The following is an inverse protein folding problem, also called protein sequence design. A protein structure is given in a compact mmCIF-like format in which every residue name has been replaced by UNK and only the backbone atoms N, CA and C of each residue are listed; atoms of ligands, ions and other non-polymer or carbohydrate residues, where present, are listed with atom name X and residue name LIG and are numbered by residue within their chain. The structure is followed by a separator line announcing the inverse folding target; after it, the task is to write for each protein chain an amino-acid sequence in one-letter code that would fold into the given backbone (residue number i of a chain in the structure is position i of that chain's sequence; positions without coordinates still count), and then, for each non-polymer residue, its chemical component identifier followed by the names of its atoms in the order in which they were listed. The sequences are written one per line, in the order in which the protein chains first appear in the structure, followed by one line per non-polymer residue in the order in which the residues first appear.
data_IF_125157014503
#
_entry.id   IF_125157014503
#
_cell.length_a   1.000
_cell.length_b   1.000
_cell.length_c   1.000
_cell.angle_alpha   90.00
_cell.angle_beta   90.00
_cell.angle_gamma   90.00
#
_symmetry.space_group_name_H-M   'P 1'
#
loop_
_entity.id
_entity.type
_entity.pdbx_description
1 polymer ?
#
# COMPACT_ATOMS: atom_id res chain seq x y z
N UNK A 1 -13.47 17.00 -11.37
CA UNK A 1 -13.14 15.83 -10.82
C UNK A 1 -13.40 14.72 -11.83
N UNK A 2 -11.63 14.26 -12.41
CA UNK A 2 -11.16 13.53 -13.02
C UNK A 2 -11.31 12.11 -12.27
N UNK A 3 -11.22 11.17 -13.49
CA UNK A 3 -11.02 9.58 -13.19
C UNK A 3 -9.68 9.53 -11.95
N UNK A 4 -8.68 10.22 -12.56
CA UNK A 4 -7.50 9.97 -11.80
C UNK A 4 -7.38 10.56 -10.46
N UNK A 5 -8.16 11.86 -10.11
CA UNK A 5 -8.58 12.27 -8.85
C UNK A 5 -9.00 10.98 -8.28
N UNK A 6 -10.10 10.31 -8.29
CA UNK A 6 -11.00 9.55 -7.54
C UNK A 6 -9.78 8.30 -7.27
N UNK A 7 -9.17 7.78 -8.09
CA UNK A 7 -8.10 6.38 -7.80
C UNK A 7 -7.19 7.22 -6.88
N UNK A 8 -6.27 8.28 -6.77
CA UNK A 8 -5.58 8.51 -6.37
C UNK A 8 -6.25 8.98 -4.50
N UNK A 9 -7.47 9.34 -4.49
CA UNK A 9 -7.45 9.40 -3.01
C UNK A 9 -7.97 8.33 -2.85
N UNK A 10 -7.85 6.86 -3.36
CA UNK A 10 -8.13 5.92 -3.01
C UNK A 10 -6.97 5.37 -2.44
N UNK A 11 -6.04 5.45 -3.19
CA UNK A 11 -4.14 4.90 -3.16
C UNK A 11 -3.88 5.50 -1.40
N UNK A 12 -4.57 7.14 -1.45
CA UNK A 12 -4.07 7.88 -0.46
C UNK A 12 -3.90 6.88 0.84
N UNK A 13 -5.72 6.78 0.61
CA UNK A 13 -6.10 6.63 2.13
C UNK A 13 -5.99 4.98 2.48
N UNK A 14 -5.77 3.84 1.53
CA UNK A 14 -5.28 2.55 1.87
C UNK A 14 -3.31 2.86 2.14
N UNK A 15 -2.66 3.93 1.55
CA UNK A 15 -1.87 4.02 2.46
C UNK A 15 -1.73 4.46 3.64
N UNK A 16 -2.44 5.61 4.05
CA UNK A 16 -2.58 6.42 5.23
C UNK A 16 -3.21 5.86 6.24
N UNK A 17 -4.51 5.40 6.08
CA UNK A 17 -5.36 4.64 7.04
C UNK A 17 -5.63 3.47 6.99
N UNK A 18 -5.83 2.54 5.98
CA UNK A 18 -6.38 1.11 6.05
C UNK A 18 -4.90 0.57 6.34
N UNK A 19 -3.87 0.32 5.45
CA UNK A 19 -3.21 -0.75 6.12
C UNK A 19 -2.35 0.20 6.99
N UNK A 20 -1.59 0.65 7.27
CA UNK A 20 -1.42 1.40 8.97
C UNK A 20 -2.76 0.57 10.27
N UNK A 21 -3.77 0.49 10.03
CA UNK A 21 -4.62 0.26 11.00
C UNK A 21 -4.49 -1.06 10.94
N UNK A 22 -4.23 -1.58 9.89
CA UNK A 22 -4.11 -3.59 10.20
C UNK A 22 -2.88 -3.57 10.32
N UNK A 23 -2.16 -2.98 10.39
CA UNK A 23 -0.69 -3.09 10.92
C UNK A 23 -0.60 -2.84 12.51
N UNK A 24 -1.36 -2.04 12.96
CA UNK A 24 -1.70 -1.70 14.19
C UNK A 24 -2.39 -3.09 14.87
N UNK A 25 -3.57 -2.99 14.43
CA UNK A 25 -4.49 -4.27 14.67
C UNK A 25 -3.26 -6.08 14.76
N UNK A 26 -2.89 -6.30 14.12
CA UNK A 26 -1.72 -7.59 14.39
C UNK A 26 -0.43 -7.07 15.07
N UNK A 27 0.07 -5.89 15.56
CA UNK A 27 0.92 -5.41 16.32
C UNK A 27 -0.08 -5.67 17.57
N UNK A 28 -0.86 -5.17 18.15
CA UNK A 28 -1.86 -5.72 18.57
C UNK A 28 -2.19 -6.91 19.26
N UNK A 29 -2.99 -8.03 18.25
CA UNK A 29 -3.10 -9.20 18.39
C UNK A 29 -1.37 -9.93 19.19
N UNK A 30 -0.21 -9.62 18.52
CA UNK A 30 0.91 -10.02 18.39
C UNK A 30 0.90 -10.16 20.29
N UNK A 31 0.79 -8.71 20.42
CA UNK A 31 1.43 -8.49 22.35
C UNK A 31 -0.09 -9.28 22.95
N UNK A 32 -0.90 -9.22 22.56
CA UNK A 32 -2.11 -9.84 23.60
C UNK A 32 -1.87 -11.53 23.35
N UNK A 33 -1.18 -12.29 22.53
CA UNK A 33 -1.20 -13.65 22.35
C UNK A 33 0.05 -13.64 23.33
N UNK A 34 1.13 -13.14 22.93
CA UNK A 34 2.55 -13.25 23.57
C UNK A 34 2.62 -13.72 24.82
N UNK A 35 1.05 -12.24 25.54
CA UNK A 35 1.36 -11.90 26.65
C UNK A 35 0.44 -12.99 27.81
N UNK A 36 -0.85 -14.16 26.51
CA UNK A 36 -1.63 -15.00 27.66
C UNK A 36 -0.72 -16.50 27.04
N UNK A 37 0.00 -16.37 26.54
CA UNK A 37 0.69 -17.45 26.56
C UNK A 37 1.98 -17.75 27.16
N UNK A 38 2.94 -16.51 27.20
CA UNK A 38 3.68 -16.51 28.24
C UNK A 38 4.26 -16.89 29.98
N UNK A 39 2.76 -16.11 30.45
CA UNK A 39 2.54 -16.96 31.56
C UNK A 39 2.46 -18.44 32.05
N UNK A 40 1.25 -19.11 31.03
CA UNK A 40 0.86 -20.22 31.27
C UNK A 40 2.48 -21.03 30.86
N UNK A 41 3.34 -20.71 30.25
CA UNK A 41 4.06 -21.66 29.84
C UNK A 41 5.33 -21.70 30.90
N UNK A 42 5.25 -20.03 31.49
CA UNK A 42 6.26 -20.16 33.12
C UNK A 42 5.10 -21.05 34.06
N UNK A 43 4.13 -21.39 34.21
CA UNK A 43 3.35 -21.63 35.38
C UNK A 43 4.02 -23.80 35.10
N UNK A 44 3.75 -23.85 33.26
CA UNK A 44 4.12 -25.08 33.26
C UNK A 44 5.68 -25.85 33.24
N UNK A 45 6.70 -24.64 33.56
CA UNK A 45 7.62 -24.95 33.67
C UNK A 45 8.18 -24.83 35.78
N UNK A 46 7.58 -24.45 36.07
CA UNK A 46 7.41 -24.22 37.55
C UNK A 46 6.43 -25.53 38.06
N UNK A 47 5.89 -26.44 37.12
CA UNK A 47 5.11 -27.29 37.50
C UNK A 47 5.83 -28.57 37.93
N UNK A 48 7.14 -29.03 37.19
CA UNK A 48 7.81 -30.10 36.56
C UNK A 48 8.09 -29.85 35.36
N UNK A 49 8.52 -28.79 34.38
CA UNK A 49 8.66 -28.72 33.07
C UNK A 49 8.22 -29.58 33.07
N UNK A 50 6.57 -29.60 32.15
CA UNK A 50 6.01 -30.46 31.33
C UNK A 50 6.49 -30.03 29.94
N UNK A 51 6.63 -30.93 28.68
CA UNK A 51 7.01 -31.55 27.19
C UNK A 51 6.11 -30.23 26.98
N UNK A 52 5.01 -29.78 27.13
CA UNK A 52 3.84 -28.72 26.47
C UNK A 52 4.35 -27.47 27.04
N UNK A 53 4.87 -27.64 27.98
CA UNK A 53 5.49 -25.67 28.19
C UNK A 53 6.51 -25.58 26.72
N UNK A 54 7.55 -25.93 26.10
CA UNK A 54 8.42 -25.76 24.95
C UNK A 54 7.52 -26.11 24.27
N UNK A 55 6.20 -26.78 23.93
CA UNK A 55 5.96 -26.84 22.27
C UNK A 55 4.61 -25.30 22.47
N UNK A 56 4.76 -24.80 23.58
CA UNK A 56 3.88 -23.88 23.68
C UNK A 56 4.35 -22.40 23.31
N UNK A 57 5.36 -21.95 24.36
CA UNK A 57 6.30 -21.26 24.15
C UNK A 57 6.98 -21.43 22.29
N UNK A 58 7.35 -22.40 21.76
CA UNK A 58 7.90 -22.05 19.87
C UNK A 58 6.34 -21.87 19.55
N UNK A 59 5.78 -22.34 19.59
CA UNK A 59 4.11 -21.85 19.24
C UNK A 59 3.84 -19.96 19.33
N UNK A 60 4.28 -19.59 20.62
CA UNK A 60 4.02 -18.48 20.88
C UNK A 60 4.97 -17.52 20.25
N UNK A 61 6.34 -17.89 19.79
CA UNK A 61 7.80 -17.04 19.44
C UNK A 61 7.21 -16.94 17.99
N UNK A 62 6.55 -18.29 17.19
CA UNK A 62 6.44 -18.75 15.89
C UNK A 62 4.90 -17.69 15.32
N UNK A 63 4.02 -17.94 16.21
CA UNK A 63 3.09 -16.52 16.05
C UNK A 63 3.26 -15.40 16.12
N UNK A 64 4.15 -14.59 17.16
CA UNK A 64 4.72 -13.26 17.24
C UNK A 64 5.47 -13.52 15.66
N UNK A 65 6.39 -14.00 15.57
CA UNK A 65 6.95 -13.69 14.33
C UNK A 65 6.38 -13.31 13.45
N UNK A 66 5.42 -14.42 13.15
CA UNK A 66 4.47 -13.84 11.98
C UNK A 66 4.02 -13.10 11.63
N UNK A 67 3.33 -12.89 12.92
CA UNK A 67 2.27 -10.90 13.29
C UNK A 67 3.27 -10.14 12.70
N UNK A 68 4.10 -10.27 13.38
CA UNK A 68 5.31 -9.13 13.11
C UNK A 68 5.51 -8.73 11.53
N UNK A 69 6.03 -9.75 11.22
CA UNK A 69 6.29 -10.13 9.63
C UNK A 69 4.79 -9.25 8.66
N UNK A 70 3.59 -9.82 9.23
CA UNK A 70 2.78 -9.22 8.62
C UNK A 70 2.57 -7.70 8.91
N UNK A 71 3.32 -7.16 10.05
CA UNK A 71 3.27 -5.71 10.02
C UNK A 71 4.08 -4.96 9.55
N UNK A 72 5.21 -5.28 8.80
CA UNK A 72 6.00 -4.79 8.09
C UNK A 72 5.67 -5.18 6.76
N UNK A 73 5.28 -5.95 6.16
CA UNK A 73 4.64 -6.06 5.10
C UNK A 73 3.48 -5.10 4.61
N UNK A 74 2.36 -4.97 5.57
CA UNK A 74 1.20 -3.85 5.62
C UNK A 74 2.20 -2.31 5.56
N UNK A 75 3.02 -1.97 6.08
CA UNK A 75 3.34 -0.90 6.25
C UNK A 75 4.87 -0.53 4.88
N UNK A 76 5.52 -1.70 4.59
CA UNK A 76 6.25 -1.80 3.35
C UNK A 76 5.23 -1.29 2.04
N UNK A 77 4.24 -1.90 1.95
CA UNK A 77 3.03 -1.58 0.91
C UNK A 77 2.38 -0.40 0.96
N UNK A 78 2.01 0.24 2.28
CA UNK A 78 1.83 1.58 2.47
C UNK A 78 2.85 2.58 1.72
N UNK A 79 4.48 2.38 2.30
CA UNK A 79 5.03 2.90 1.60
C UNK A 79 5.59 2.87 0.13
N UNK A 80 5.16 1.97 -0.08
CA UNK A 80 5.04 1.39 -1.89
C UNK A 80 3.83 2.02 -2.54
N UNK A 81 2.61 1.88 -1.86
CA UNK A 81 1.61 2.82 -2.66
C UNK A 81 1.54 4.42 -2.87
N UNK A 82 2.28 4.84 -1.74
CA UNK A 82 3.28 6.52 -1.46
C UNK A 82 3.82 6.89 -2.51
N UNK A 83 5.02 6.17 -2.84
CA UNK A 83 5.57 6.10 -3.84
C UNK A 83 5.05 5.91 -5.19
N UNK A 84 4.16 5.45 -5.67
CA UNK A 84 3.29 5.28 -6.76
C UNK A 84 2.79 6.35 -6.93
N UNK A 85 2.19 6.82 -6.04
CA UNK A 85 0.77 7.91 -5.98
C UNK A 85 2.04 9.29 -5.88
N UNK A 86 2.76 9.57 -6.09
CA UNK A 86 4.25 10.56 -5.88
C UNK A 86 4.69 10.19 -7.18
N UNK A 87 5.03 9.13 -7.99
CA UNK A 87 5.29 8.79 -9.00
C UNK A 87 3.99 9.55 -10.21
N UNK A 88 2.54 9.15 -10.15
CA UNK A 88 1.63 9.36 -10.77
C UNK A 88 1.56 11.17 -10.90
N UNK A 89 1.56 11.75 -9.82
CA UNK A 89 1.36 13.48 -9.67
C UNK A 89 2.34 14.38 -10.27
N UNK A 90 3.68 13.25 -10.29
CA UNK A 90 5.09 13.94 -11.18
C UNK A 90 4.49 14.07 -12.84
N UNK A 91 4.77 12.63 -13.25
CA UNK A 91 4.03 12.45 -14.37
C UNK A 91 2.65 13.26 -15.01
N UNK A 92 1.81 13.67 -14.39
CA UNK A 92 0.33 14.28 -14.49
C UNK A 92 1.57 15.45 -14.37
N UNK A 93 2.02 16.59 -13.68
CA UNK A 93 2.43 17.91 -13.96
C UNK A 93 3.48 17.67 -14.83
N UNK A 94 4.30 17.24 -15.46
CA UNK A 94 4.91 17.40 -16.77
C UNK A 94 4.04 16.89 -17.83
N UNK A 95 3.24 16.10 -17.81
CA UNK A 95 2.18 16.26 -18.84
C UNK A 95 1.48 17.24 -19.14
N UNK A 96 1.06 18.14 -18.28
CA UNK A 96 0.38 19.36 -17.95
C UNK A 96 0.91 20.13 -18.00
N UNK A 97 2.76 20.59 -18.03
CA UNK A 97 3.42 21.24 -18.71
C UNK A 97 4.25 21.00 -20.31
N UNK A 98 4.33 19.98 -20.38
CA UNK A 98 4.06 19.51 -21.76
C UNK A 98 2.98 20.33 -22.54
N UNK A 99 1.52 19.75 -22.32
CA UNK A 99 0.90 20.52 -22.82
C UNK A 99 0.41 21.82 -22.74
N UNK A 100 0.62 22.72 -21.95
CA UNK A 100 0.44 24.12 -21.54
C UNK A 100 1.68 25.01 -22.86
N UNK A 101 3.17 23.97 -22.82
CA UNK A 101 3.85 24.30 -24.03
C UNK A 101 3.48 24.05 -25.30
N UNK A 102 2.61 23.42 -25.73
CA UNK A 102 2.39 22.78 -26.75
C UNK A 102 0.97 23.21 -27.11
N UNK A 103 0.12 23.75 -26.54
CA UNK A 103 -1.75 24.04 -26.73
C UNK A 103 -1.97 24.18 -28.23
N UNK A 104 -0.97 24.81 -28.76
CA UNK A 104 -0.56 25.38 -30.41
C UNK A 104 -0.67 24.43 -31.32
N UNK A 105 -0.85 22.78 -30.68
CA UNK A 105 -1.05 21.58 -32.06
C UNK A 105 -1.83 21.13 -31.43
N UNK A 106 -3.13 21.81 -30.10
CA UNK A 106 -4.37 21.31 -29.92
C UNK A 106 -5.40 21.87 -30.55
N UNK A 107 -5.95 21.33 -31.52
CA UNK A 107 -7.22 21.84 -32.46
C UNK A 107 -6.88 21.05 -33.96
N UNK A 108 -8.11 20.68 -34.53
CA UNK A 108 -8.23 20.25 -35.71
C UNK A 108 -7.33 21.04 -36.81
N UNK A 109 -6.09 20.87 -37.20
CA UNK A 109 -5.50 22.05 -37.86
C UNK A 109 -6.69 22.05 -39.39
N UNK A 110 -7.19 23.70 -39.56
CA UNK A 110 -7.45 23.00 -40.84
C UNK A 110 -6.93 22.90 -41.86
N UNK A 111 -7.06 22.03 -42.29
CA UNK A 111 -6.77 20.90 -43.57
C UNK A 111 -6.59 22.13 -44.60
N UNK A 112 -5.63 22.78 -45.22
CA UNK A 112 -6.38 23.66 -46.80
C UNK A 112 -6.88 22.73 -47.68
N UNK A 113 -8.06 23.04 -47.49
CA UNK A 113 -8.72 22.70 -48.87
C UNK A 113 -7.99 22.15 -50.13
N UNK A 114 -7.82 20.92 -50.06
CA UNK A 114 -7.14 20.58 -51.32
C UNK A 114 -7.62 21.51 -52.53
N UNK A 115 -6.65 21.69 -52.92
CA UNK A 115 -6.74 22.72 -54.40
C UNK A 115 -7.63 22.02 -55.68
N UNK A 116 -8.90 22.26 -55.72
CA UNK A 116 -10.05 21.73 -56.56
C UNK A 116 -9.34 21.49 -57.64
N UNK A 117 -9.06 20.21 -58.49
CA UNK A 117 -8.60 20.16 -59.72
C UNK A 117 -9.59 20.27 -60.72
N UNK A 118 -8.63 20.63 -62.24
CA UNK A 118 -9.89 21.64 -63.02
C UNK A 118 -10.83 20.38 -63.47
N UNK A 119 -12.37 21.34 -63.54
CA UNK A 119 -13.27 20.50 -64.14
C UNK A 119 -12.97 20.04 -65.72
N UNK A 120 -13.06 18.66 -65.37
CA UNK A 120 -13.45 18.22 -66.94
C UNK A 120 -14.82 17.89 -67.41
#
# INVERSE_FOLDING_TARGET
MTVIDIKMSAIYRAAHEELPARAADFAAHATSDSGAINPIAAQLALAGNHPIAGDLSDISVELFLHLRSMVRTFNDSATALDLIADDFVAVDAEAQAWFDQHTQYVGDPELATEPTGPEV
#
